data_IF_251305444662
#
_entry.id   IF_251305444662
#
_cell.length_a   1.000
_cell.length_b   1.000
_cell.length_c   1.000
_cell.angle_alpha   90.00
_cell.angle_beta   90.00
_cell.angle_gamma   90.00
#
_symmetry.space_group_name_H-M   'P 1'
#
loop_
_entity.id
_entity.type
_entity.pdbx_description
1 polymer ?
#
# COMPACT_ATOMS: atom_id res chain seq x y z
N UNK A 1 4.34 4.38 -15.12
CA UNK A 1 3.96 5.36 -14.16
C UNK A 1 4.43 6.43 -13.04
N UNK A 2 5.49 6.68 -13.48
CA UNK A 2 6.52 7.49 -13.26
C UNK A 2 5.01 9.07 -13.02
N UNK A 3 5.28 10.11 -12.58
CA UNK A 3 4.45 11.51 -12.18
C UNK A 3 3.24 10.77 -11.55
N UNK A 4 2.93 9.57 -11.52
CA UNK A 4 1.87 9.12 -10.56
C UNK A 4 1.80 9.06 -9.37
N UNK A 5 0.86 9.48 -8.12
CA UNK A 5 0.34 9.01 -7.06
C UNK A 5 0.04 8.07 -6.29
N UNK A 6 1.27 8.05 -5.65
CA UNK A 6 1.37 6.42 -4.57
C UNK A 6 0.95 6.84 -3.14
N UNK A 7 0.17 6.21 -2.67
CA UNK A 7 -0.80 6.38 -1.23
C UNK A 7 0.21 5.44 -0.66
N UNK A 8 0.48 5.62 0.47
CA UNK A 8 1.01 4.94 1.90
C UNK A 8 0.72 4.69 2.94
N UNK A 9 -0.19 3.48 3.61
CA UNK A 9 -0.76 3.36 4.65
C UNK A 9 -0.33 2.76 6.03
N UNK A 10 0.78 3.30 6.51
CA UNK A 10 1.48 2.75 8.01
C UNK A 10 1.26 3.40 9.19
N UNK A 11 1.35 3.19 10.29
CA UNK A 11 1.87 3.70 11.53
C UNK A 11 2.86 3.81 11.65
N UNK A 12 4.03 3.40 11.39
CA UNK A 12 5.38 3.00 11.60
C UNK A 12 5.94 4.31 10.73
N UNK A 13 6.02 5.52 11.61
CA UNK A 13 6.89 6.92 11.00
C UNK A 13 8.43 6.25 9.96
N UNK A 14 8.80 5.33 10.60
CA UNK A 14 10.25 5.18 9.70
C UNK A 14 9.90 4.85 8.41
N UNK A 15 8.87 3.30 8.56
CA UNK A 15 8.32 3.18 7.37
C UNK A 15 8.23 3.96 6.12
N UNK A 16 6.75 5.11 7.07
CA UNK A 16 6.27 5.84 5.93
C UNK A 16 7.48 6.50 5.31
N UNK A 17 8.30 7.02 5.98
CA UNK A 17 9.41 8.06 5.40
C UNK A 17 10.42 7.30 4.54
N UNK A 18 10.73 6.09 4.97
CA UNK A 18 11.82 4.95 3.84
C UNK A 18 11.30 5.02 2.32
N UNK A 19 9.93 4.45 2.62
CA UNK A 19 9.27 3.93 1.61
C UNK A 19 8.93 5.34 0.86
N UNK A 20 8.65 6.37 1.11
CA UNK A 20 8.11 7.81 0.45
C UNK A 20 9.58 8.12 -0.16
N UNK A 21 10.83 7.59 0.52
CA UNK A 21 12.02 8.35 -0.32
C UNK A 21 12.60 7.62 -1.67
N UNK A 22 11.93 6.01 -1.08
CA UNK A 22 12.03 5.08 -2.67
C UNK A 22 11.24 5.67 -3.57
N UNK A 23 10.60 5.79 -3.79
CA UNK A 23 9.20 5.91 -4.51
C UNK A 23 9.74 7.13 -5.22
N UNK A 24 9.67 8.35 -4.26
CA UNK A 24 9.77 9.76 -4.64
C UNK A 24 11.17 9.73 -5.89
N UNK A 25 12.16 8.89 -5.10
CA UNK A 25 14.03 8.62 -5.89
C UNK A 25 13.16 8.24 -7.31
N UNK A 26 12.43 7.45 -7.47
CA UNK A 26 11.70 7.21 -8.71
C UNK A 26 10.38 7.84 -9.86
N UNK A 27 10.70 8.87 -8.96
CA UNK A 27 9.63 9.86 -9.67
C UNK A 27 8.16 10.43 -9.00
N UNK A 28 7.85 9.17 -9.00
CA UNK A 28 6.50 9.51 -7.84
C UNK A 28 5.81 10.38 -7.13
N UNK A 29 4.60 10.94 -7.32
CA UNK A 29 4.41 11.89 -6.36
C UNK A 29 3.85 10.64 -4.54
N UNK A 30 3.78 11.01 -3.38
CA UNK A 30 3.73 10.12 -2.48
C UNK A 30 2.62 10.85 -1.58
N UNK A 31 1.94 10.14 -1.45
CA UNK A 31 0.92 10.59 0.17
C UNK A 31 0.73 9.51 1.29
N UNK A 32 1.08 10.14 2.85
CA UNK A 32 1.39 9.12 3.67
C UNK A 32 0.42 9.19 4.86
N UNK A 33 -0.28 8.37 4.95
CA UNK A 33 -1.03 8.45 5.95
C UNK A 33 -0.36 7.20 7.24
N UNK A 34 -0.91 8.35 8.38
CA UNK A 34 -0.70 7.19 9.84
C UNK A 34 -1.78 6.23 10.21
N UNK A 35 -2.99 5.75 9.58
CA UNK A 35 -4.05 5.00 9.99
C UNK A 35 -4.87 4.82 8.50
N UNK A 36 -5.61 3.58 8.61
CA UNK A 36 -6.54 3.75 7.93
C UNK A 36 -7.95 4.45 7.95
N UNK A 37 -8.33 5.27 8.94
CA UNK A 37 -9.33 6.35 9.39
C UNK A 37 -8.67 7.41 8.75
N UNK A 38 -7.71 7.51 8.43
CA UNK A 38 -7.43 9.18 7.85
C UNK A 38 -7.09 9.16 6.33
N UNK A 39 -6.22 7.58 5.86
CA UNK A 39 -6.66 7.50 4.30
C UNK A 39 -7.73 7.46 3.90
N UNK A 40 -8.79 6.53 4.58
CA UNK A 40 -10.58 6.40 4.14
C UNK A 40 -11.29 8.14 4.29
N UNK A 41 -10.69 9.02 4.93
CA UNK A 41 -11.48 10.20 4.73
C UNK A 41 -10.66 11.44 4.43
N UNK A 42 -9.97 10.76 3.45
CA UNK A 42 -8.77 11.68 2.63
C UNK A 42 -9.67 12.16 1.32
N UNK A 43 -9.45 13.54 0.71
CA UNK A 43 -10.02 14.22 -0.44
C UNK A 43 -9.37 12.98 -1.44
N UNK A 44 -8.31 12.42 -1.12
CA UNK A 44 -7.73 11.53 -2.61
C UNK A 44 -7.71 9.90 -2.40
N UNK A 45 -9.02 9.73 -1.19
CA UNK A 45 -9.19 8.67 -1.13
C UNK A 45 -9.32 7.55 -2.83
N UNK A 46 -9.97 8.10 -3.32
CA UNK A 46 -10.10 7.50 -4.83
C UNK A 46 -9.34 8.00 -5.81
N UNK A 47 -7.81 8.38 -5.70
CA UNK A 47 -7.18 9.13 -6.79
C UNK A 47 -5.88 7.80 -6.37
N UNK A 48 -5.03 8.15 -6.88
CA UNK A 48 -3.70 7.45 -6.87
C UNK A 48 -3.08 6.23 -8.03
N UNK A 49 -2.16 5.65 -8.08
CA UNK A 49 -1.91 4.91 -8.71
C UNK A 49 -1.91 3.31 -8.28
N UNK A 50 -1.44 3.42 -7.08
CA UNK A 50 -1.47 2.35 -6.12
C UNK A 50 -1.23 2.62 -4.76
N UNK A 51 -1.56 1.73 -4.01
CA UNK A 51 -1.92 2.04 -2.40
C UNK A 51 -0.95 1.05 -1.71
N UNK A 52 0.23 1.18 -0.75
CA UNK A 52 1.23 0.56 -0.09
C UNK A 52 0.30 0.21 1.63
N UNK A 53 -0.24 -0.68 1.79
CA UNK A 53 -1.24 -0.68 3.36
C UNK A 53 -0.70 -2.05 4.05
N UNK A 54 -0.74 -1.57 5.05
CA UNK A 54 0.09 -1.91 6.15
C UNK A 54 -1.24 -3.14 6.60
N UNK A 55 -0.98 -4.58 7.12
CA UNK A 55 -1.67 -5.23 7.88
C UNK A 55 -2.04 -5.22 8.75
N UNK A 56 -1.43 -4.49 9.56
CA UNK A 56 -0.81 -4.39 10.93
C UNK A 56 -1.01 -2.86 11.39
N UNK A 57 -2.33 -2.44 11.01
CA UNK A 57 -2.60 -0.91 11.80
C UNK A 57 -3.26 -0.71 13.21
N UNK A 58 -3.05 0.09 13.99
CA UNK A 58 -3.82 0.42 14.97
C UNK A 58 -4.82 0.93 14.59
N UNK A 59 -5.72 0.56 15.31
CA UNK A 59 -7.53 0.80 14.86
C UNK A 59 -8.06 -0.61 14.00
N UNK A 60 -8.51 0.10 12.96
CA UNK A 60 -8.95 -0.28 11.66
C UNK A 60 -7.52 -0.98 11.30
N UNK A 61 -7.97 -2.31 11.01
CA UNK A 61 -6.65 -3.12 10.31
C UNK A 61 -6.69 -3.20 8.72
N UNK A 62 -5.36 -3.75 7.82
CA UNK A 62 -5.56 -3.63 7.06
C UNK A 62 -6.41 -4.15 5.95
N UNK A 63 -6.93 -5.18 6.51
CA UNK A 63 -7.87 -5.63 5.78
C UNK A 63 -9.07 -4.86 5.59
N UNK A 64 -9.64 -4.10 6.73
CA UNK A 64 -10.39 -3.48 7.14
C UNK A 64 -10.74 -2.16 6.05
N UNK A 65 -9.71 -1.32 5.84
CA UNK A 65 -9.66 -0.50 5.06
C UNK A 65 -9.74 -1.19 3.54
N UNK A 66 -9.13 -1.91 2.93
CA UNK A 66 -9.05 -3.01 1.73
C UNK A 66 -10.23 -3.22 1.38
N UNK A 67 -11.39 -4.12 2.45
CA UNK A 67 -13.08 -4.19 2.16
C UNK A 67 -13.50 -2.58 1.94
N UNK A 68 -13.26 -1.68 3.10
CA UNK A 68 -14.19 -0.24 2.98
C UNK A 68 -13.76 0.42 1.35
N UNK A 69 -12.40 0.03 0.92
CA UNK A 69 -11.97 1.25 -0.24
C UNK A 69 -12.67 0.10 -1.29
N UNK A 70 -12.99 -1.22 -1.39
CA UNK A 70 -13.17 -1.68 -2.44
C UNK A 70 -15.15 -1.03 -3.12
N UNK A 71 -15.44 -0.61 -1.87
CA UNK A 71 -16.96 -0.57 -1.82
C UNK A 71 -17.00 0.92 -2.62
N UNK A 72 -15.96 2.02 -2.39
CA UNK A 72 -15.76 3.10 -2.21
C UNK A 72 -15.13 3.76 -3.99
N UNK A 73 -14.06 3.31 -4.41
CA UNK A 73 -13.05 3.64 -5.05
C UNK A 73 -13.17 3.05 -6.30
N UNK A 74 -12.45 3.44 -7.22
CA UNK A 74 -11.99 3.02 -8.39
C UNK A 74 -11.01 2.13 -7.92
N UNK A 75 -10.74 0.85 -8.98
CA UNK A 75 -9.68 -0.11 -8.54
C UNK A 75 -8.94 0.38 -8.85
N UNK A 76 -7.78 0.25 -8.09
CA UNK A 76 -6.08 0.34 -8.09
C UNK A 76 -5.77 -0.74 -7.39
N UNK A 77 -4.33 -0.78 -7.98
CA UNK A 77 -3.38 -2.29 -7.56
C UNK A 77 -3.49 -2.26 -6.09
N UNK A 78 -3.30 -2.64 -4.87
CA UNK A 78 -2.97 -3.17 -3.54
C UNK A 78 -2.16 -3.71 -3.15
N UNK A 79 -0.83 -3.04 -2.62
CA UNK A 79 0.10 -4.16 -2.30
C UNK A 79 0.43 -4.29 -0.44
N UNK A 80 0.13 -5.12 0.24
CA UNK A 80 -0.29 -5.14 1.55
C UNK A 80 1.23 -5.54 2.03
N UNK A 81 1.42 -4.92 3.40
CA UNK A 81 3.06 -5.46 3.96
C UNK A 81 2.91 -5.65 5.42
N UNK A 82 4.07 -6.64 5.36
CA UNK A 82 3.78 -7.50 6.88
C UNK A 82 4.85 -7.46 7.44
N UNK A 83 5.21 -7.62 8.50
CA UNK A 83 6.36 -7.60 9.11
C UNK A 83 6.90 -9.43 9.27
N UNK A 84 5.80 -10.46 8.50
CA UNK A 84 5.68 -11.69 8.77
C UNK A 84 4.67 -12.25 7.43
N UNK A 85 5.24 -12.73 6.48
CA UNK A 85 4.84 -13.27 5.60
C UNK A 85 4.51 -15.01 5.84
N UNK A 86 3.57 -15.97 5.62
CA UNK A 86 2.97 -17.05 5.90
C UNK A 86 1.85 -17.39 4.64
N UNK A 87 1.63 -18.25 4.10
CA UNK A 87 0.91 -19.21 3.42
C UNK A 87 -0.77 -18.84 3.74
N UNK A 88 -0.82 -18.31 4.63
CA UNK A 88 -2.09 -17.95 4.83
C UNK A 88 -2.34 -16.87 5.10
N UNK A 89 -1.62 -15.94 5.34
CA UNK A 89 -2.21 -14.54 5.13
C UNK A 89 -1.61 -13.62 3.89
N UNK A 90 -0.72 -14.84 2.80
CA UNK A 90 -1.22 -14.30 1.45
C UNK A 90 -2.04 -15.08 1.09
N UNK A 91 -2.59 -15.91 1.38
CA UNK A 91 -4.40 -16.21 0.69
C UNK A 91 -5.28 -15.36 1.30
N UNK A 92 -5.13 -15.09 2.10
CA UNK A 92 -6.30 -13.75 2.71
C UNK A 92 -5.96 -12.44 2.38
N UNK A 93 -4.81 -12.33 2.13
CA UNK A 93 -5.00 -10.62 1.49
C UNK A 93 -5.23 -10.77 0.16
N UNK A 94 -4.75 -12.07 -1.11
CA UNK A 94 -5.03 -12.24 -2.33
C UNK A 94 -6.93 -12.27 -2.40
N UNK A 95 -7.29 -13.34 -1.32
CA UNK A 95 -8.92 -13.37 -1.47
C UNK A 95 -9.61 -11.89 -0.94
N UNK A 96 -8.91 -10.77 -0.19
CA UNK A 96 -9.29 -9.96 0.16
C UNK A 96 -8.88 -8.67 -1.29
N UNK A 97 -8.69 -9.15 -2.52
CA UNK A 97 -8.31 -8.07 -3.15
C UNK A 97 -6.86 -7.16 -3.49
N UNK A 98 -5.72 -8.05 -2.50
CA UNK A 98 -4.64 -7.24 -2.78
C UNK A 98 -4.06 -8.04 -4.04
N UNK A 99 -2.67 -6.96 -4.94
CA UNK A 99 -2.30 -7.52 -5.54
C UNK A 99 -1.28 -8.42 -5.49
N UNK A 100 -0.67 -8.14 -4.40
CA UNK A 100 0.19 -8.88 -3.46
C UNK A 100 0.65 -8.40 -2.05
N UNK A 101 1.55 -9.16 -1.81
CA UNK A 101 2.06 -8.61 -0.17
C UNK A 101 3.60 -8.56 -0.07
N UNK A 102 4.16 -7.83 0.66
CA UNK A 102 5.61 -7.52 0.37
C UNK A 102 5.92 -7.86 2.75
N UNK A 103 7.02 -8.58 2.28
CA UNK A 103 7.64 -8.43 3.81
C UNK A 103 8.64 -7.63 4.40
N UNK A 104 8.00 -6.60 5.76
CA UNK A 104 9.13 -5.38 5.91
C UNK A 104 10.28 -6.51 6.51
N UNK A 105 11.61 -6.28 6.78
CA UNK A 105 11.75 -4.38 6.19
C UNK A 105 11.69 -4.75 4.81
N UNK A 106 10.88 -3.48 4.14
CA UNK A 106 11.24 -3.55 2.66
C UNK A 106 12.49 -3.27 1.93
N UNK A 107 12.59 -3.81 0.97
CA UNK A 107 13.76 -3.55 0.57
C UNK A 107 13.76 -3.00 -1.06
N UNK A 108 14.61 -2.21 -1.10
CA UNK A 108 14.90 -0.98 -2.38
C UNK A 108 14.10 -2.38 -3.58
N UNK A 109 14.49 -3.25 -4.16
CA UNK A 109 14.68 -3.74 -5.42
C UNK A 109 13.20 -4.54 -5.14
N UNK A 110 12.52 -4.88 -3.67
CA UNK A 110 11.49 -5.59 -3.82
C UNK A 110 10.36 -4.60 -4.32
N UNK A 111 10.47 -3.34 -3.66
CA UNK A 111 9.70 -2.39 -4.01
C UNK A 111 9.60 -1.95 -5.50
N UNK A 112 10.44 -1.78 -6.03
CA UNK A 112 10.86 -1.11 -7.91
C UNK A 112 10.46 -2.50 -8.53
N UNK A 113 10.46 -3.31 -8.02
CA UNK A 113 10.40 -4.72 -8.74
C UNK A 113 8.65 -4.73 -8.71
N UNK A 114 8.05 -4.46 -7.74
CA UNK A 114 6.37 -4.57 -7.27
C UNK A 114 6.13 -3.43 -8.31
N UNK A 115 6.65 -1.93 -8.16
CA UNK A 115 6.29 -1.27 -9.14
C UNK A 115 6.13 -1.69 -10.33
N UNK A 116 7.27 -2.32 -11.12
CA UNK A 116 7.02 -2.63 -12.78
C UNK A 116 6.38 -3.63 -12.95
N UNK A 117 6.12 -4.70 -11.66
CA UNK A 117 5.00 -5.78 -11.83
C UNK A 117 3.13 -4.74 -12.33
N UNK A 118 2.81 -4.19 -11.46
CA UNK A 118 1.72 -3.08 -11.48
C UNK A 118 1.94 -2.47 -12.57
N UNK A 119 2.79 -1.45 -13.14
CA UNK A 119 3.02 -0.70 -14.25
C UNK A 119 2.75 -1.48 -15.51
N UNK A 120 3.02 -2.69 -15.63
CA UNK A 120 2.76 -3.58 -16.75
C UNK A 120 1.43 -4.46 -16.56
N UNK A 121 0.85 -4.15 -15.88
CA UNK A 121 -0.57 -4.88 -15.61
C UNK A 121 -1.27 -4.49 -16.64
#
# INVERSE_FOLDING_TARGET
>A
MEGKLISVVDDDPAVRESLAALLESHGFGVELFESGEAFLSSPTVDRGSALFLDVNLSGMSGFDVLGQLAAKAPRRPVVMMTGRIDHRMRQQAIAAGAADLLQKPLEAEAVFSMIRQLASA
#
